data_IF_296036234401
#
_entry.id   IF_296036234401
#
_cell.length_a   1.000
_cell.length_b   1.000
_cell.length_c   1.000
_cell.angle_alpha   90.00
_cell.angle_beta   90.00
_cell.angle_gamma   90.00
#
_symmetry.space_group_name_H-M   'P 1'
#
loop_
_entity.id
_entity.type
_entity.pdbx_description
1 polymer ?
#
# COMPACT_ATOMS: atom_id res chain seq x y z
N UNK A 1 19.36 11.29 -2.11
CA UNK A 1 18.07 11.03 -2.51
C UNK A 1 17.61 10.61 -1.19
N UNK A 2 17.40 9.82 -0.11
CA UNK A 2 16.71 9.62 0.79
C UNK A 2 16.52 11.02 1.68
N UNK A 3 17.57 11.88 1.90
CA UNK A 3 17.60 13.50 1.89
C UNK A 3 16.25 14.28 0.81
N UNK A 4 16.84 14.00 -0.07
CA UNK A 4 15.94 14.88 -1.24
C UNK A 4 13.93 14.42 -1.26
N UNK A 5 13.83 12.88 -0.93
CA UNK A 5 12.86 12.85 -0.40
C UNK A 5 12.33 12.84 0.81
N UNK A 6 12.69 13.49 1.79
CA UNK A 6 12.46 13.91 2.92
C UNK A 6 12.43 15.46 2.87
N UNK A 7 13.24 16.08 2.30
CA UNK A 7 12.68 17.38 1.68
C UNK A 7 11.54 17.50 0.94
N UNK A 8 10.98 17.08 0.32
CA UNK A 8 9.89 16.70 -0.46
C UNK A 8 9.26 16.66 0.25
N UNK A 9 8.90 15.54 1.27
CA UNK A 9 7.85 15.46 1.91
C UNK A 9 7.46 16.62 3.24
N UNK A 10 8.80 17.47 3.34
CA UNK A 10 8.97 18.43 4.17
C UNK A 10 8.07 19.26 3.76
N UNK A 11 8.53 19.85 1.88
CA UNK A 11 7.80 20.81 1.31
C UNK A 11 6.65 20.52 0.86
N UNK A 12 5.83 19.77 0.99
CA UNK A 12 4.42 19.43 0.53
C UNK A 12 3.91 19.24 2.09
N UNK A 13 4.22 19.24 2.94
CA UNK A 13 3.33 19.17 4.12
C UNK A 13 2.90 17.48 5.01
N UNK A 14 3.36 16.93 4.18
CA UNK A 14 3.49 15.24 4.25
C UNK A 14 4.01 14.54 5.94
N UNK A 15 4.83 15.36 6.36
CA UNK A 15 5.82 15.12 7.71
C UNK A 15 5.51 14.43 8.67
N UNK A 16 4.32 15.22 9.32
CA UNK A 16 3.62 15.10 10.68
C UNK A 16 2.51 15.11 10.42
N UNK A 17 1.69 14.28 9.28
CA UNK A 17 0.53 13.90 8.69
C UNK A 17 0.34 12.68 9.95
N UNK A 18 -0.84 12.63 11.05
CA UNK A 18 -0.98 11.77 11.44
C UNK A 18 -1.28 10.23 10.70
N UNK A 19 -0.63 9.51 11.28
CA UNK A 19 -0.91 7.77 10.26
C UNK A 19 -0.47 6.60 11.40
N UNK A 20 -1.80 5.62 11.41
CA UNK A 20 -1.58 5.07 12.92
C UNK A 20 -1.45 5.97 14.10
N UNK A 21 -0.25 5.37 15.00
CA UNK A 21 0.31 5.81 16.13
C UNK A 21 1.97 6.61 15.80
N UNK A 22 2.35 6.45 14.42
CA UNK A 22 3.21 7.09 13.63
C UNK A 22 2.91 8.41 12.82
N UNK A 23 3.98 9.16 12.44
CA UNK A 23 3.87 9.88 11.51
C UNK A 23 3.95 9.69 10.15
N UNK A 24 3.15 10.10 9.09
CA UNK A 24 3.08 9.43 7.81
C UNK A 24 4.36 9.16 6.89
N UNK A 25 5.85 9.95 7.14
CA UNK A 25 6.87 9.85 6.72
C UNK A 25 7.40 8.48 7.29
N UNK A 26 7.51 8.01 8.71
CA UNK A 26 7.86 7.54 9.36
C UNK A 26 7.44 6.09 9.24
N UNK A 27 5.82 6.08 9.07
CA UNK A 27 5.44 4.84 7.74
C UNK A 27 6.03 4.59 7.04
N UNK A 28 6.02 5.43 5.79
CA UNK A 28 6.37 5.03 4.49
C UNK A 28 7.71 4.93 4.63
N UNK A 29 9.04 5.47 5.63
CA UNK A 29 10.30 4.35 5.24
C UNK A 29 10.37 3.18 6.20
N UNK A 30 8.95 2.92 6.76
CA UNK A 30 9.15 1.55 7.21
C UNK A 30 8.69 0.72 6.26
N UNK A 31 7.71 0.85 5.14
CA UNK A 31 7.51 -0.05 4.10
C UNK A 31 8.66 0.24 3.36
N UNK A 32 9.21 1.44 2.94
CA UNK A 32 10.80 1.28 2.30
C UNK A 32 11.54 0.09 2.92
N UNK A 33 12.11 0.05 3.70
CA UNK A 33 13.14 -0.54 4.77
C UNK A 33 12.93 -1.94 4.52
N UNK A 34 11.27 -2.25 4.53
CA UNK A 34 10.71 -3.81 4.74
C UNK A 34 10.62 -4.24 3.04
N UNK A 35 10.56 -3.67 2.04
CA UNK A 35 10.37 -3.78 0.77
C UNK A 35 12.40 -3.71 0.64
N UNK A 36 12.73 -3.41 0.78
CA UNK A 36 14.07 -3.91 0.72
C UNK A 36 14.42 -5.22 1.72
N UNK A 37 14.16 -5.39 2.81
CA UNK A 37 14.30 -6.66 3.48
C UNK A 37 13.60 -7.66 2.26
N UNK A 38 12.76 -8.07 1.43
CA UNK A 38 12.45 -8.35 1.40
C UNK A 38 12.85 -8.65 -0.62
N UNK A 39 13.54 -8.26 -0.47
CA UNK A 39 14.81 -8.40 -1.68
C UNK A 39 14.30 -7.18 -3.02
N UNK A 40 13.30 -6.57 -2.99
CA UNK A 40 12.54 -5.81 -3.96
C UNK A 40 14.04 -4.87 -4.10
N UNK A 41 13.64 -4.55 -5.70
CA UNK A 41 14.61 -3.35 -6.44
C UNK A 41 14.51 -2.01 -5.82
N UNK A 42 15.63 -0.94 -6.15
CA UNK A 42 15.19 0.11 -5.59
C UNK A 42 14.01 0.98 -6.02
N UNK A 43 13.51 0.83 -7.44
CA UNK A 43 12.38 1.00 -8.25
C UNK A 43 11.51 0.95 -6.81
N UNK A 44 10.84 -0.39 -6.98
CA UNK A 44 10.08 -1.21 -5.88
C UNK A 44 9.84 -0.57 -4.85
N UNK A 45 11.39 -0.28 -4.06
CA UNK A 45 11.51 -0.12 -2.46
C UNK A 45 11.09 1.55 -2.56
N UNK A 46 11.20 2.15 -3.79
CA UNK A 46 10.99 3.53 -3.52
C UNK A 46 9.17 3.86 -3.77
N UNK A 47 8.48 3.30 -4.20
CA UNK A 47 6.64 3.14 -4.42
C UNK A 47 6.76 3.11 -2.60
N UNK A 48 7.04 2.52 -1.85
CA UNK A 48 6.96 2.50 -0.29
C UNK A 48 7.21 3.74 -0.04
N UNK A 49 7.57 4.30 -0.35
CA UNK A 49 7.68 5.87 0.36
C UNK A 49 6.21 6.55 -0.21
N UNK A 50 6.27 6.53 -1.49
CA UNK A 50 5.18 7.30 -2.29
C UNK A 50 3.74 6.46 -2.36
N UNK A 51 3.86 4.97 -1.76
CA UNK A 51 2.48 4.22 -1.73
C UNK A 51 1.03 5.06 -1.34
N UNK A 52 0.83 6.14 -0.64
CA UNK A 52 -0.16 6.80 -0.48
C UNK A 52 -0.06 8.25 -0.06
N UNK A 53 0.73 8.94 -1.06
CA UNK A 53 1.34 10.09 -1.42
C UNK A 53 0.01 11.02 -1.84
N UNK A 54 -0.91 10.45 -2.89
CA UNK A 54 -2.13 10.58 -3.68
C UNK A 54 -3.84 10.51 -2.59
N UNK A 55 -3.40 9.68 -1.35
CA UNK A 55 -4.10 9.44 -0.50
C UNK A 55 -4.87 8.13 -0.35
N UNK A 56 -5.53 7.35 -0.31
CA UNK A 56 -6.23 6.11 0.14
C UNK A 56 -7.22 6.02 -0.04
N UNK A 57 -8.46 4.49 0.26
CA UNK A 57 -9.47 4.97 0.50
C UNK A 57 -9.68 4.91 2.01
N UNK A 58 -8.71 4.88 2.70
CA UNK A 58 -8.79 4.93 4.37
C UNK A 58 -7.93 6.32 4.66
N UNK A 59 -7.35 7.11 3.82
CA UNK A 59 -5.83 7.67 4.03
C UNK A 59 -6.47 8.79 3.60
N UNK A 60 -7.14 9.91 3.95
CA UNK A 60 -7.84 10.93 3.64
C UNK A 60 -7.10 12.49 4.27
N UNK A 61 -6.13 12.14 5.32
CA UNK A 61 -5.43 13.34 5.95
C UNK A 61 -4.43 14.06 5.05
N UNK A 62 -4.04 13.30 3.95
CA UNK A 62 -3.33 14.18 3.46
C UNK A 62 -3.29 13.36 1.77
N UNK A 63 -3.41 14.47 0.69
CA UNK A 63 -3.27 14.38 -0.68
C UNK A 63 -2.37 15.24 -1.52
N UNK A 64 -1.14 14.57 -1.98
CA UNK A 64 -0.92 15.22 -3.36
C UNK A 64 -1.78 15.45 -4.22
N UNK A 65 -1.94 16.56 -4.79
CA UNK A 65 -2.63 16.96 -6.20
C UNK A 65 -2.23 15.78 -7.37
N UNK A 66 -3.22 15.18 -7.79
CA UNK A 66 -3.08 14.55 -9.06
C UNK A 66 -2.22 15.23 -10.29
N UNK A 67 -2.00 16.84 -10.26
CA UNK A 67 -1.46 17.32 -11.40
C UNK A 67 0.13 17.49 -11.07
N UNK A 68 0.40 17.20 -9.82
CA UNK A 68 1.26 17.36 -9.38
C UNK A 68 2.52 16.02 -9.18
N UNK A 69 1.70 15.14 -10.17
CA UNK A 69 2.46 13.41 -10.47
C UNK A 69 4.03 13.37 -11.42
N UNK A 70 4.04 14.69 -12.02
CA UNK A 70 5.13 14.87 -12.56
C UNK A 70 6.21 14.95 -11.88
N UNK A 71 6.09 15.60 -10.37
CA UNK A 71 7.10 16.30 -9.22
C UNK A 71 7.62 14.46 -8.99
N UNK A 72 6.59 13.75 -8.65
CA UNK A 72 6.76 12.12 -8.07
C UNK A 72 7.70 11.40 -9.14
N UNK A 73 7.25 11.51 -10.42
CA UNK A 73 8.06 11.18 -11.75
C UNK A 73 9.20 11.63 -11.63
N UNK A 74 10.00 12.54 -11.33
CA UNK A 74 11.15 13.33 -11.85
C UNK A 74 11.90 12.37 -10.37
N UNK A 75 11.55 12.43 -9.14
CA UNK A 75 12.18 11.47 -8.39
C UNK A 75 12.37 9.91 -8.52
N UNK A 76 11.82 9.61 -8.65
CA UNK A 76 11.52 7.95 -8.23
C UNK A 76 11.52 7.49 -9.87
N UNK A 77 11.38 7.79 -10.86
CA UNK A 77 10.75 7.41 -12.39
C UNK A 77 9.79 7.48 -12.50
N UNK A 78 8.81 6.76 -13.84
CA UNK A 78 8.03 6.58 -14.48
C UNK A 78 7.23 5.49 -14.23
N UNK A 79 7.71 4.03 -13.84
CA UNK A 79 7.16 2.94 -13.31
C UNK A 79 6.93 3.23 -11.61
N UNK A 80 8.06 3.47 -11.17
CA UNK A 80 7.77 3.33 -9.87
C UNK A 80 6.61 4.64 -9.26
N UNK A 81 6.54 5.68 -9.66
CA UNK A 81 5.54 6.18 -9.13
C UNK A 81 4.20 6.03 -10.06
N UNK A 82 4.11 5.30 -11.27
CA UNK A 82 2.76 4.54 -11.77
C UNK A 82 2.02 3.53 -10.71
N UNK A 83 3.33 2.57 -9.67
CA UNK A 83 2.98 1.95 -8.87
C UNK A 83 2.42 2.40 -7.74
N UNK A 84 3.10 3.49 -7.47
CA UNK A 84 2.61 4.18 -6.07
C UNK A 84 1.18 4.66 -6.33
N UNK A 85 0.68 5.59 -7.69
CA UNK A 85 -0.37 5.93 -8.07
C UNK A 85 -1.37 5.09 -8.40
N UNK A 86 -1.12 3.94 -9.04
CA UNK A 86 -1.99 2.60 -8.65
C UNK A 86 -2.58 2.30 -7.12
N UNK A 87 -2.03 1.81 -6.03
CA UNK A 87 -1.83 1.47 -4.63
C UNK A 87 -2.74 2.77 -4.23
N UNK A 88 -2.40 4.34 -4.49
CA UNK A 88 -3.72 5.08 -4.31
C UNK A 88 -4.69 5.02 -5.43
N UNK A 89 -5.02 4.47 -6.26
CA UNK A 89 -6.19 4.91 -6.99
C UNK A 89 -6.98 3.72 -7.00
N UNK A 90 -6.63 2.17 -6.50
CA UNK A 90 -7.50 0.99 -6.45
C UNK A 90 -8.78 1.46 -5.67
N UNK A 91 -9.74 0.84 -6.05
CA UNK A 91 -11.03 0.12 -4.98
C UNK A 91 -10.15 -0.71 -4.47
N UNK A 92 -10.51 -1.33 -3.14
CA UNK A 92 -9.84 -2.42 -2.75
C UNK A 92 -10.88 -3.51 -3.45
N UNK A 93 -12.20 -3.55 -3.17
CA UNK A 93 -13.24 -4.49 -3.41
C UNK A 93 -12.65 -4.69 -4.83
N UNK A 94 -12.70 -3.97 -5.48
CA UNK A 94 -12.38 -4.43 -6.95
C UNK A 94 -11.18 -5.37 -6.98
N UNK A 95 -9.71 -5.01 -6.60
CA UNK A 95 -8.52 -5.37 -6.59
C UNK A 95 -8.50 -6.59 -6.22
N UNK A 96 -8.96 -6.73 -5.09
CA UNK A 96 -9.28 -8.36 -4.04
C UNK A 96 -9.83 -9.52 -4.81
N UNK A 97 -11.10 -8.73 -5.72
CA UNK A 97 -11.30 -9.56 -7.09
C UNK A 97 -10.25 -10.49 -7.94
N UNK A 98 -9.87 -8.96 -8.28
CA UNK A 98 -8.21 -9.08 -9.05
C UNK A 98 -7.19 -10.15 -8.68
N UNK A 99 -7.18 -10.02 -7.37
CA UNK A 99 -5.90 -10.35 -6.43
C UNK A 99 -6.41 -12.63 -6.46
N UNK A 100 -7.16 -12.65 -6.77
CA UNK A 100 -7.84 -14.14 -6.59
C UNK A 100 -7.53 -14.62 -8.45
N UNK A 101 -7.66 -14.33 -9.44
CA UNK A 101 -6.79 -14.26 -10.60
C UNK A 101 -5.76 -15.11 -10.60
N UNK A 102 -5.67 -16.03 -11.07
CA UNK A 102 -3.76 -17.13 -11.02
C UNK A 102 -2.99 -16.19 -12.28
N UNK A 103 -4.08 -15.89 -13.21
CA UNK A 103 -3.41 -15.37 -14.44
C UNK A 103 -4.28 -13.96 -15.23
N UNK A 104 -3.71 -13.18 -15.55
CA UNK A 104 -4.00 -12.11 -16.26
C UNK A 104 -4.80 -12.61 -17.26
N UNK A 105 -5.50 -11.36 -18.35
CA UNK A 105 -5.46 -10.00 -17.44
C UNK A 105 -5.83 -9.28 -16.47
N UNK A 106 -5.45 -8.48 -16.09
CA UNK A 106 -5.59 -7.80 -14.81
C UNK A 106 -5.81 -6.41 -15.29
N UNK A 107 -7.17 -6.00 -14.25
CA UNK A 107 -7.52 -4.66 -14.03
C UNK A 107 -7.72 -4.22 -12.81
N UNK A 108 -7.30 -2.65 -12.47
CA UNK A 108 -8.07 -2.19 -11.65
C UNK A 108 -8.96 -0.99 -11.96
N UNK A 109 -9.89 -0.49 -10.81
CA UNK A 109 -10.76 0.31 -10.97
C UNK A 109 -9.96 1.22 -10.44
N UNK A 110 -9.72 2.56 -11.57
CA UNK A 110 -9.45 3.87 -10.74
C UNK A 110 -10.31 4.38 -10.09
N UNK A 111 -9.95 4.88 -9.03
CA UNK A 111 -11.20 5.46 -7.58
C UNK A 111 -11.80 6.94 -8.43
N UNK A 112 -10.39 7.72 -8.98
CA UNK A 112 -10.49 9.17 -9.21
C UNK A 112 -10.90 9.34 -10.45
N UNK A 113 -10.73 8.84 -11.62
CA UNK A 113 -11.60 8.45 -12.90
C UNK A 113 -13.20 7.96 -13.29
N UNK A 114 -13.01 6.64 -11.81
CA UNK A 114 -14.29 5.97 -11.84
C UNK A 114 -14.16 4.82 -13.25
N UNK A 115 -12.70 4.97 -13.69
CA UNK A 115 -12.31 4.13 -14.87
C UNK A 115 -12.02 2.99 -15.03
N UNK A 116 -11.80 1.84 -15.58
CA UNK A 116 -11.46 0.46 -15.65
C UNK A 116 -9.97 0.53 -16.39
N UNK A 117 -8.98 -0.07 -15.73
CA UNK A 117 -7.43 0.49 -16.50
C UNK A 117 -6.71 -1.26 -16.40
N UNK A 118 -6.39 -1.40 -17.78
CA UNK A 118 -5.40 -3.17 -18.01
C UNK A 118 -4.00 -2.77 -17.10
N UNK A 119 -3.94 -3.65 -16.14
CA UNK A 119 -2.41 -3.52 -15.78
C UNK A 119 -1.72 -4.75 -16.70
N UNK A 120 -0.41 -4.92 -16.71
CA UNK A 120 0.40 -6.03 -17.33
C UNK A 120 0.78 -6.86 -15.87
N UNK A 121 1.21 -8.14 -16.11
CA UNK A 121 1.34 -8.96 -14.73
C UNK A 121 2.46 -8.56 -14.15
N UNK A 122 2.91 -8.31 -14.21
CA UNK A 122 4.71 -6.99 -13.66
C UNK A 122 3.95 -6.25 -12.61
N UNK A 123 3.48 -5.24 -12.95
CA UNK A 123 2.85 -3.93 -12.50
C UNK A 123 2.14 -4.63 -11.52
N UNK A 124 1.06 -5.57 -11.88
CA UNK A 124 -0.07 -5.89 -10.88
C UNK A 124 0.53 -6.79 -10.02
N UNK A 125 2.21 -7.76 -9.93
CA UNK A 125 2.83 -8.25 -9.08
C UNK A 125 3.34 -7.17 -8.10
N UNK A 126 3.76 -6.31 -8.42
CA UNK A 126 4.73 -5.15 -7.94
C UNK A 126 3.97 -4.39 -6.63
N UNK A 127 2.47 -4.16 -7.46
CA UNK A 127 0.88 -3.40 -6.73
C UNK A 127 0.55 -4.17 -5.48
N UNK A 128 0.64 -5.61 -5.94
CA UNK A 128 0.22 -6.96 -4.59
C UNK A 128 1.20 -6.88 -3.64
N UNK A 129 2.46 -7.09 -4.30
CA UNK A 129 3.45 -6.71 -3.01
C UNK A 129 3.77 -5.55 -2.46
N UNK A 130 3.51 -4.18 -2.44
CA UNK A 130 3.66 -2.94 -2.06
C UNK A 130 2.43 -3.09 -1.29
N UNK A 131 1.32 -3.55 -1.64
CA UNK A 131 0.14 -3.24 -1.35
C UNK A 131 -0.02 -3.90 0.23
N UNK A 132 0.61 -5.25 -0.16
CA UNK A 132 0.89 -6.57 0.82
C UNK A 132 1.65 -5.70 2.37
N UNK A 133 2.83 -5.51 1.95
CA UNK A 133 4.09 -5.13 2.72
C UNK A 133 3.36 -3.17 3.52
N UNK A 134 2.30 -2.65 3.06
CA UNK A 134 1.90 -1.09 3.82
C UNK A 134 1.18 -2.16 4.73
N UNK A 135 0.09 -2.78 4.30
CA UNK A 135 -0.28 -3.41 5.55
C UNK A 135 -0.06 -3.70 6.70
N UNK A 136 1.18 -5.00 6.04
CA UNK A 136 2.12 -5.98 7.11
C UNK A 136 2.77 -4.40 7.94
N UNK A 137 3.20 -3.87 7.39
CA UNK A 137 3.87 -2.68 8.67
C UNK A 137 3.57 -1.88 9.35
N UNK A 138 1.57 -1.70 9.57
CA UNK A 138 1.17 -0.84 9.94
C UNK A 138 -0.06 -1.48 11.13
N UNK A 139 -0.55 -2.85 10.81
CA UNK A 139 -1.43 -3.76 10.78
C UNK A 139 -1.64 -4.01 13.03
N UNK A 140 -0.47 -4.25 13.35
CA UNK A 140 -0.07 -4.25 14.86
C UNK A 140 -0.29 -3.02 15.13
N UNK A 141 -0.25 -1.54 14.81
CA UNK A 141 0.01 -0.80 15.47
C UNK A 141 -1.43 0.03 15.26
N UNK A 142 -2.06 -0.58 14.04
CA UNK A 142 -3.62 0.01 14.22
C UNK A 142 -4.72 -0.71 14.69
N UNK A 143 -4.03 -1.98 14.94
CA UNK A 143 -5.22 -2.75 16.08
C UNK A 143 -6.48 -3.39 14.89
N UNK A 144 -6.19 -3.23 13.32
CA UNK A 144 -6.97 -3.32 12.47
C UNK A 144 -6.63 -5.09 11.34
N UNK A 145 -6.50 -5.89 12.49
CA UNK A 145 -6.00 -6.91 12.27
C UNK A 145 -7.37 -7.48 11.43
N UNK A 146 -8.51 -7.55 11.64
CA UNK A 146 -9.77 -8.28 11.22
C UNK A 146 -10.56 -7.48 10.04
N UNK A 147 -9.83 -5.84 9.22
CA UNK A 147 -10.02 -5.42 8.57
C UNK A 147 -9.49 -6.13 6.90
N UNK A 148 -10.17 -6.32 6.35
CA UNK A 148 -9.60 -7.43 5.32
C UNK A 148 -9.06 -8.65 5.16
N UNK A 149 -8.85 -9.22 6.19
CA UNK A 149 -8.71 -10.23 6.77
C UNK A 149 -8.62 -11.32 5.40
N UNK A 150 -9.41 -11.78 5.14
CA UNK A 150 -9.85 -12.78 4.27
C UNK A 150 -8.52 -12.24 2.82
N UNK A 151 -8.85 -11.42 2.22
CA UNK A 151 -8.49 -10.68 1.10
C UNK A 151 -6.45 -10.52 1.29
N UNK A 152 -6.41 -10.41 2.76
CA UNK A 152 -4.48 -10.49 2.76
C UNK A 152 -3.63 -11.81 2.78
N UNK A 153 -5.26 -12.86 3.47
CA UNK A 153 -4.81 -14.43 3.52
C UNK A 153 -4.74 -14.94 1.97
N UNK A 154 -5.36 -14.36 1.42
CA UNK A 154 -5.56 -14.27 -0.54
C UNK A 154 -4.28 -13.68 -1.07
N UNK A 155 -3.58 -12.43 -0.62
CA UNK A 155 -2.77 -11.67 -1.39
C UNK A 155 -1.54 -12.87 -0.34
N UNK A 156 -1.40 -13.04 0.59
CA UNK A 156 -0.08 -13.85 0.49
C UNK A 156 -0.44 -15.19 0.10
N UNK A 157 -0.93 -15.76 -0.03
CA UNK A 157 -1.05 -17.01 -0.82
C UNK A 157 -0.74 -17.15 -2.22
N UNK A 158 -1.23 -16.28 -2.69
CA UNK A 158 -1.12 -15.22 -3.80
C UNK A 158 0.77 -14.97 -4.47
N UNK A 159 1.49 -14.38 -3.55
CA UNK A 159 2.88 -13.67 -3.47
C UNK A 159 3.52 -15.07 -3.01
N UNK A 160 3.73 -15.88 -2.05
CA UNK A 160 4.09 -16.82 -1.54
C UNK A 160 5.51 -16.49 -1.64
N UNK A 161 6.74 -17.15 -0.97
CA UNK A 161 7.61 -16.48 -0.68
C UNK A 161 7.81 -15.88 0.64
N UNK A 162 8.75 -14.41 0.89
CA UNK A 162 9.03 -13.94 1.60
C UNK A 162 7.56 -13.30 1.94
N UNK A 163 6.33 -12.70 1.24
CA UNK A 163 5.69 -12.35 1.84
C UNK A 163 4.50 -12.75 2.40
N UNK A 164 4.69 -14.30 1.86
CA UNK A 164 3.91 -15.22 2.82
C UNK A 164 4.46 -15.69 4.09
N UNK A 165 5.38 -15.55 4.24
CA UNK A 165 6.44 -15.91 5.31
C UNK A 165 6.32 -14.86 6.25
N UNK A 166 6.27 -13.26 5.82
CA UNK A 166 5.90 -12.24 6.63
C UNK A 166 4.23 -12.25 7.09
N UNK A 167 3.26 -12.39 6.44
CA UNK A 167 2.18 -12.78 6.95
C UNK A 167 2.04 -13.43 7.94
N UNK A 168 2.87 -14.82 7.86
CA UNK A 168 2.69 -15.43 8.96
C UNK A 168 3.22 -15.57 10.26
N UNK A 169 4.54 -14.52 10.16
CA UNK A 169 4.76 -13.61 10.98
C UNK A 169 3.99 -13.10 12.32
N UNK A 170 4.01 -12.25 11.03
CA UNK A 170 3.26 -10.78 11.79
C UNK A 170 1.42 -11.49 12.26
N UNK A 171 0.97 -12.06 11.87
CA UNK A 171 -0.39 -12.99 12.20
C UNK A 171 -0.35 -13.56 12.82
N UNK A 172 0.99 -14.21 13.79
CA UNK A 172 1.01 -15.00 14.78
C UNK A 172 0.82 -14.22 15.90
N UNK A 173 0.23 -13.40 15.81
CA UNK A 173 0.54 -12.34 17.02
C UNK A 173 -0.84 -11.53 16.51
N UNK A 174 -1.99 -11.88 15.44
CA UNK A 174 -2.98 -11.53 15.30
C UNK A 174 -4.21 -12.37 16.23
N UNK A 175 -5.17 -11.62 17.18
CA UNK A 175 -5.77 -11.55 18.06
C UNK A 175 -7.16 -12.95 17.41
N UNK A 176 -8.34 -13.82 18.19
CA UNK A 176 -9.05 -14.45 17.59
C UNK A 176 -10.00 -13.33 16.34
N UNK A 177 -10.39 -13.60 15.22
CA UNK A 177 -11.13 -12.84 14.59
C UNK A 177 -12.48 -12.45 15.33
N UNK A 178 -12.50 -11.59 15.47
CA UNK A 178 -14.33 -10.53 15.99
C UNK A 178 -15.27 -9.93 15.00
N UNK A 179 -14.65 -9.45 14.00
CA UNK A 179 -15.02 -8.57 12.90
C UNK A 179 -14.81 -9.49 11.33
N UNK A 180 -15.96 -9.40 10.99
CA UNK A 180 -16.17 -10.47 9.16
C UNK A 180 -16.55 -9.02 8.36
N UNK A 181 -17.00 -7.73 8.53
CA UNK A 181 -17.24 -6.87 7.39
C UNK A 181 -16.12 -6.39 6.74
N UNK A 182 -15.36 -7.16 5.65
CA UNK A 182 -13.92 -6.81 5.43
C UNK A 182 -13.90 -5.47 4.88
N UNK A 183 -14.97 -4.76 4.64
CA UNK A 183 -14.95 -3.75 3.28
C UNK A 183 -15.34 -1.98 4.60
N UNK A 184 -15.91 -2.49 5.57
CA UNK A 184 -15.77 -1.54 6.77
C UNK A 184 -14.56 -1.81 8.19
N UNK A 185 -14.21 -0.50 8.20
CA UNK A 185 -13.03 -0.35 9.36
C UNK A 185 -13.84 -1.00 10.78
N UNK A 186 -12.93 -1.87 11.38
CA UNK A 186 -13.44 -2.78 12.48
C UNK A 186 -13.16 -1.67 13.48
N UNK A 187 -14.07 -1.76 14.98
CA UNK A 187 -14.68 -0.62 15.78
C UNK A 187 -13.31 -0.88 16.49
N UNK A 188 -12.70 -1.83 17.13
CA UNK A 188 -11.35 -1.61 17.95
C UNK A 188 -10.17 -1.08 17.03
N UNK A 189 -10.08 -0.62 16.43
CA UNK A 189 -9.17 0.01 15.07
C UNK A 189 -8.81 0.98 15.46
N UNK A 190 -7.78 1.47 15.37
CA UNK A 190 -7.16 3.22 15.76
C UNK A 190 -7.68 3.48 14.06
N UNK A 191 -6.91 5.13 14.08
CA UNK A 191 -6.82 5.59 12.45
C UNK A 191 -5.56 4.56 11.78
N UNK A 192 -6.36 4.17 10.53
CA UNK A 192 -5.61 3.71 9.25
C UNK A 192 -4.31 4.39 8.65
#
# INVERSE_FOLDING_TARGET
MIEEITAYFHAVGATDVKHSSKGYLAHAMGVYRDLKRWGCDEGLAQVGIFHSIYGTELFEGFTLPLEQRGEVRKLVGDRPERIAWMNCAINRFQFDQEAKKSTGPYQIRDRFSSTMMDVDSNDFHDLCVVHMCDWLEQVERSNAWDYRRTAYVNLANRLGGVAREAYQNVFSQAPPQEWFDEYTWPDKATDG
#
